data_IF_480056191224
#
_entry.id   IF_480056191224
#
_cell.length_a   1.000
_cell.length_b   1.000
_cell.length_c   1.000
_cell.angle_alpha   90.00
_cell.angle_beta   90.00
_cell.angle_gamma   90.00
#
_symmetry.space_group_name_H-M   'P 1'
#
loop_
_entity.id
_entity.type
_entity.pdbx_description
1 polymer ?
#
# COMPACT_ATOMS: atom_id res chain seq x y z
N UNK A 1 -24.39 -7.64 3.06
CA UNK A 1 -23.82 -7.51 3.93
C UNK A 1 -22.59 -6.91 3.53
N UNK A 2 -22.08 -5.36 3.99
CA UNK A 2 -21.22 -4.90 3.68
C UNK A 2 -20.06 -5.66 4.53
N UNK A 3 -18.71 -5.85 3.85
CA UNK A 3 -17.56 -6.54 4.83
C UNK A 3 -17.27 -5.30 5.83
N UNK A 4 -17.15 -5.54 6.92
CA UNK A 4 -16.26 -4.77 8.00
C UNK A 4 -14.98 -4.38 7.40
N UNK A 5 -14.78 -2.87 7.18
CA UNK A 5 -13.85 -2.16 7.33
C UNK A 5 -12.40 -2.42 7.54
N UNK A 6 -11.36 -2.58 7.05
CA UNK A 6 -10.24 -2.46 7.48
C UNK A 6 -9.41 -1.64 7.79
N UNK A 7 -8.84 -1.72 8.70
CA UNK A 7 -7.50 -0.45 10.00
C UNK A 7 -6.59 -1.12 9.20
N UNK A 8 -5.68 -0.56 8.85
CA UNK A 8 -4.28 -0.62 8.61
C UNK A 8 -3.58 0.69 9.45
N UNK A 9 -2.25 0.54 9.87
CA UNK A 9 -1.58 1.26 10.31
C UNK A 9 0.00 1.73 9.38
N UNK A 10 0.37 3.15 9.36
CA UNK A 10 1.47 3.29 8.77
C UNK A 10 2.90 2.96 9.78
N UNK A 11 3.47 2.13 9.97
CA UNK A 11 5.00 2.02 10.64
C UNK A 11 6.03 2.86 10.57
N UNK A 12 6.61 3.35 11.59
CA UNK A 12 7.60 4.53 11.02
C UNK A 12 8.60 3.40 10.15
N UNK A 13 9.29 3.97 8.84
CA UNK A 13 10.68 3.49 8.79
C UNK A 13 11.97 3.66 9.14
N UNK A 14 11.89 4.53 10.16
CA UNK A 14 12.60 5.38 10.69
C UNK A 14 14.13 3.95 11.42
N UNK A 15 15.04 4.44 11.31
CA UNK A 15 16.62 4.04 11.74
C UNK A 15 17.75 4.18 13.20
N UNK A 16 16.91 5.25 13.76
CA UNK A 16 16.97 5.59 14.82
C UNK A 16 17.16 5.46 15.89
N UNK A 17 18.25 5.17 16.74
CA UNK A 17 18.36 4.31 17.69
C UNK A 17 17.02 4.08 19.08
N UNK A 18 16.10 5.31 18.76
CA UNK A 18 15.03 5.60 19.62
C UNK A 18 13.94 4.91 19.21
N UNK A 19 13.98 4.76 17.88
CA UNK A 19 12.67 4.01 16.75
C UNK A 19 13.10 2.57 17.11
N UNK A 20 12.00 1.90 17.47
CA UNK A 20 11.53 0.62 17.23
C UNK A 20 10.25 0.41 16.36
N UNK A 21 10.41 -0.26 15.12
CA UNK A 21 9.57 -0.47 14.05
C UNK A 21 8.81 -1.41 14.44
N UNK A 22 9.65 -2.80 14.59
CA UNK A 22 9.14 -4.10 15.10
C UNK A 22 8.48 -3.94 16.26
N UNK A 23 8.91 -3.33 17.27
CA UNK A 23 7.87 -3.15 18.59
C UNK A 23 6.93 -2.33 18.20
N UNK A 24 6.52 -1.41 17.68
CA UNK A 24 5.43 -1.03 17.02
C UNK A 24 4.52 -1.71 15.96
N UNK A 25 5.20 -2.68 15.14
CA UNK A 25 4.32 -3.80 14.30
C UNK A 25 3.37 -4.74 15.23
N UNK A 26 4.27 -4.75 16.05
CA UNK A 26 3.64 -6.11 17.11
C UNK A 26 2.68 -5.59 18.33
N UNK A 27 3.02 -4.13 18.90
CA UNK A 27 1.71 -3.68 19.27
C UNK A 27 0.28 -3.38 18.28
N UNK A 28 0.97 -2.99 17.65
CA UNK A 28 -0.52 -2.77 16.22
C UNK A 28 -0.71 -4.07 16.35
N UNK A 29 -0.53 -5.21 15.92
CA UNK A 29 -1.10 -6.60 15.96
C UNK A 29 -1.90 -7.07 17.57
N UNK A 30 -1.26 -6.43 18.43
CA UNK A 30 -1.74 -6.66 19.88
C UNK A 30 -3.20 -5.92 20.27
N UNK A 31 -3.60 -4.61 19.29
CA UNK A 31 -4.24 -4.04 19.21
C UNK A 31 -5.22 -3.89 18.19
N UNK A 32 -5.17 -5.24 17.21
CA UNK A 32 -6.32 -5.41 16.55
C UNK A 32 -6.45 -4.70 15.26
N UNK A 33 -5.31 -4.22 14.86
CA UNK A 33 -5.36 -3.72 13.54
C UNK A 33 -5.03 -5.08 12.53
N UNK A 34 -5.82 -4.32 11.27
CA UNK A 34 -6.27 -5.80 10.28
C UNK A 34 -4.21 -5.99 9.15
N UNK A 35 -3.72 -4.69 8.89
CA UNK A 35 -2.19 -4.62 8.62
C UNK A 35 -1.71 -3.60 8.79
N UNK A 36 -0.10 -3.97 8.29
CA UNK A 36 0.93 -2.99 8.63
C UNK A 36 1.46 -2.77 7.10
N UNK A 37 2.17 -1.07 7.37
CA UNK A 37 2.33 -0.79 6.00
C UNK A 37 3.75 0.04 6.42
N UNK A 38 4.62 0.35 5.35
CA UNK A 38 5.95 0.90 5.68
C UNK A 38 5.34 1.64 3.91
N UNK A 39 6.51 2.87 3.92
CA UNK A 39 6.75 3.41 2.86
C UNK A 39 7.84 2.90 1.85
N UNK A 40 8.38 2.99 0.80
CA UNK A 40 9.49 2.89 -0.04
C UNK A 40 10.41 3.78 -0.53
N UNK A 41 10.88 4.44 0.46
CA UNK A 41 11.87 5.29 0.20
C UNK A 41 13.61 5.44 0.99
N UNK A 42 14.14 4.31 -0.10
CA UNK A 42 15.71 3.93 0.67
C UNK A 42 16.48 4.95 0.10
N UNK A 43 16.37 6.57 -0.60
CA UNK A 43 17.64 7.41 -0.45
C UNK A 43 17.40 8.38 0.59
N UNK A 44 18.03 9.24 1.22
CA UNK A 44 17.90 10.12 1.78
C UNK A 44 19.10 10.60 2.69
N UNK A 45 18.67 11.49 3.81
CA UNK A 45 19.67 12.16 4.73
C UNK A 45 19.30 11.33 5.85
N UNK A 46 18.38 11.14 6.11
CA UNK A 46 17.58 10.71 6.81
C UNK A 46 18.08 8.86 7.58
N UNK A 47 17.85 8.91 8.91
CA UNK A 47 18.30 7.18 8.53
C UNK A 47 17.39 6.30 8.67
N UNK A 48 16.83 5.11 7.38
CA UNK A 48 15.54 4.46 7.34
C UNK A 48 15.61 3.32 7.26
N UNK A 49 15.14 2.46 7.60
CA UNK A 49 15.40 0.93 6.59
C UNK A 49 15.10 0.75 5.48
N UNK A 50 15.92 -0.28 4.73
CA UNK A 50 15.19 -0.87 3.59
C UNK A 50 13.98 -1.38 3.91
N UNK A 51 12.88 -0.90 3.17
CA UNK A 51 11.18 -1.38 3.20
C UNK A 51 11.11 -3.18 3.60
N UNK A 52 11.83 -3.52 2.34
CA UNK A 52 11.47 -5.22 2.15
C UNK A 52 12.11 -5.93 2.93
N UNK A 53 13.38 -5.47 3.71
CA UNK A 53 14.06 -5.98 4.98
C UNK A 53 13.29 -5.69 6.14
N UNK A 54 12.72 -4.88 6.61
CA UNK A 54 12.36 -4.28 7.35
C UNK A 54 10.81 -4.79 7.67
N UNK A 55 10.27 -4.53 6.54
CA UNK A 55 8.54 -5.69 6.64
C UNK A 55 9.15 -7.25 7.09
N UNK A 56 10.13 -8.01 6.51
CA UNK A 56 10.09 -9.47 6.31
C UNK A 56 10.66 -9.65 7.91
N UNK A 57 11.38 -8.67 8.58
CA UNK A 57 11.86 -8.95 9.94
C UNK A 57 10.48 -8.50 10.81
N UNK A 58 9.18 -7.80 10.73
CA UNK A 58 8.27 -7.31 11.26
C UNK A 58 7.01 -8.99 10.87
N UNK A 59 6.84 -9.31 9.71
CA UNK A 59 6.65 -10.84 9.22
C UNK A 59 7.18 -11.55 9.88
N UNK A 60 8.35 -12.06 10.67
CA UNK A 60 9.37 -12.85 11.83
C UNK A 60 8.46 -12.85 12.78
N UNK A 61 8.34 -11.12 13.72
CA UNK A 61 7.91 -10.68 15.26
C UNK A 61 7.10 -10.93 14.99
N UNK A 62 5.58 -11.17 13.79
CA UNK A 62 4.33 -11.40 14.11
C UNK A 62 3.95 -11.82 13.64
N UNK A 63 2.11 -12.56 14.17
CA UNK A 63 1.83 -13.60 13.26
C UNK A 63 0.39 -13.85 12.80
N UNK A 64 -0.23 -12.31 12.90
CA UNK A 64 -1.58 -12.40 12.11
C UNK A 64 -1.93 -11.13 11.36
N UNK A 65 -1.14 -10.18 11.60
CA UNK A 65 -1.17 -9.10 10.95
C UNK A 65 -0.79 -9.08 9.44
N UNK A 66 -1.76 -8.36 8.42
CA UNK A 66 -1.67 -8.16 7.25
C UNK A 66 -0.42 -7.12 6.84
N UNK A 67 1.18 -7.44 6.48
CA UNK A 67 1.67 -6.48 6.02
C UNK A 67 1.87 -6.25 4.42
N UNK A 68 1.95 -4.96 4.21
CA UNK A 68 1.75 -4.22 3.10
C UNK A 68 2.98 -2.81 2.79
N UNK A 69 4.15 -3.54 1.94
CA UNK A 69 4.87 -2.16 1.28
C UNK A 69 3.28 -0.94 0.75
N UNK A 70 3.80 0.27 1.06
CA UNK A 70 3.19 1.42 0.89
C UNK A 70 3.33 2.56 0.39
N UNK A 71 4.24 2.48 -1.28
CA UNK A 71 4.05 1.02 -2.13
C UNK A 71 5.97 1.28 -2.21
N UNK A 72 5.81 -0.23 -2.82
CA UNK A 72 7.46 -0.46 -3.53
C UNK A 72 7.56 0.34 -5.33
N UNK A 73 8.22 1.22 -5.15
CA UNK A 73 8.72 1.60 -6.16
C UNK A 73 9.73 0.86 -7.40
N UNK A 74 8.20 0.56 -8.37
CA UNK A 74 8.73 -0.60 -9.30
C UNK A 74 9.96 -0.52 -9.98
N UNK A 75 11.10 1.05 -9.71
CA UNK A 75 12.23 1.15 -10.49
C UNK A 75 13.68 0.73 -9.53
N UNK A 76 12.62 0.44 -8.65
CA UNK A 76 14.05 0.19 -7.64
C UNK A 76 14.46 -1.36 -7.22
N UNK A 77 13.48 -2.13 -8.16
CA UNK A 77 13.88 -3.90 -7.86
C UNK A 77 13.29 -4.39 -9.72
N UNK A 78 14.00 -5.34 -9.92
CA UNK A 78 13.46 -6.07 -11.02
C UNK A 78 11.80 -6.99 -11.09
N UNK A 79 10.98 -6.91 -11.81
CA UNK A 79 9.91 -7.45 -11.20
C UNK A 79 9.82 -8.89 -11.26
N UNK A 80 10.93 -9.41 -12.06
CA UNK A 80 10.75 -10.70 -11.53
C UNK A 80 11.22 -11.43 -10.22
N UNK A 81 12.34 -10.25 -10.00
CA UNK A 81 12.78 -10.35 -8.49
C UNK A 81 11.71 -10.33 -7.38
N UNK A 82 10.86 -9.13 -8.10
CA UNK A 82 9.54 -8.74 -7.11
C UNK A 82 8.68 -10.00 -6.91
N UNK A 83 8.18 -10.60 -8.18
CA UNK A 83 7.67 -11.67 -8.16
C UNK A 83 7.92 -12.98 -7.12
N UNK A 84 9.82 -13.31 -7.12
CA UNK A 84 9.86 -14.36 -6.38
C UNK A 84 10.21 -14.04 -4.70
N UNK A 85 10.56 -12.48 -4.77
CA UNK A 85 10.26 -12.19 -2.98
C UNK A 85 9.29 -12.37 -2.88
N UNK A 86 7.95 -11.51 -3.19
CA UNK A 86 6.74 -11.60 -2.80
C UNK A 86 6.17 -13.30 -2.14
N UNK A 87 6.18 -14.39 -3.35
CA UNK A 87 6.27 -15.63 -2.92
C UNK A 87 6.62 -15.95 -1.70
N UNK A 88 8.27 -15.72 -1.82
CA UNK A 88 9.14 -16.24 -0.62
C UNK A 88 8.18 -15.77 0.85
N UNK A 89 7.77 -14.20 0.47
CA UNK A 89 7.64 -13.14 1.94
C UNK A 89 6.38 -13.87 2.21
N UNK A 90 5.15 -14.09 0.97
CA UNK A 90 3.63 -14.74 1.51
C UNK A 90 3.89 -16.13 1.84
N UNK A 91 4.77 -17.43 1.34
CA UNK A 91 4.62 -18.14 2.18
C UNK A 91 5.51 -18.33 3.97
N UNK A 92 6.87 -17.57 4.10
CA UNK A 92 7.14 -17.66 5.18
C UNK A 92 6.53 -16.86 6.13
N UNK A 93 5.26 -16.01 5.82
CA UNK A 93 4.78 -15.02 6.71
C UNK A 93 3.10 -16.25 7.03
N UNK A 94 3.11 -17.16 6.27
CA UNK A 94 1.54 -17.47 6.67
C UNK A 94 0.46 -17.47 5.22
N UNK A 95 1.01 -16.24 4.75
CA UNK A 95 -0.07 -15.81 3.64
C UNK A 95 -0.97 -14.23 3.86
N UNK A 96 0.46 -13.44 4.61
CA UNK A 96 0.00 -12.81 4.91
C UNK A 96 0.42 -10.73 4.28
N UNK A 97 1.40 -11.54 2.89
CA UNK A 97 1.49 -10.48 2.01
C UNK A 97 0.30 -10.02 1.37
N UNK A 98 0.55 -8.32 1.30
CA UNK A 98 -0.64 -7.48 0.19
C UNK A 98 0.92 -6.70 -0.54
N UNK A 99 0.79 -7.59 -1.76
CA UNK A 99 1.65 -6.69 -2.48
C UNK A 99 1.77 -5.22 -2.91
N UNK A 100 2.16 -4.04 -2.07
CA UNK A 100 1.82 -2.71 -2.74
C UNK A 100 2.70 -3.13 -3.59
N UNK A 101 2.68 -1.89 -5.12
CA UNK A 101 3.47 -1.17 -5.82
C UNK A 101 3.13 0.22 -6.41
N UNK A 102 3.90 0.67 -7.02
CA UNK A 102 4.05 1.92 -7.03
C UNK A 102 4.76 2.39 -8.58
N UNK A 103 4.40 3.38 -9.38
CA UNK A 103 5.20 3.66 -10.62
C UNK A 103 6.66 3.92 -10.44
N UNK A 104 6.65 4.78 -9.24
CA UNK A 104 8.36 5.28 -8.67
C UNK A 104 7.72 6.95 -8.99
N UNK A 105 7.44 7.68 -8.14
CA UNK A 105 7.50 9.35 -8.05
C UNK A 105 8.74 10.00 -7.51
N UNK A 106 9.20 9.74 -6.82
CA UNK A 106 10.60 9.91 -6.36
C UNK A 106 12.17 10.21 -7.02
N UNK A 107 11.86 10.96 -8.27
CA UNK A 107 13.06 11.30 -9.73
C UNK A 107 14.26 11.67 -8.95
N UNK A 108 14.59 12.61 -7.46
CA UNK A 108 15.53 12.30 -7.00
C UNK A 108 16.24 11.30 -6.43
N UNK A 109 15.69 10.38 -6.01
CA UNK A 109 15.90 9.11 -5.56
C UNK A 109 16.50 8.02 -6.63
N UNK A 110 15.49 8.06 -7.88
CA UNK A 110 16.06 7.41 -8.38
C UNK A 110 17.36 7.73 -9.19
N UNK A 111 17.56 9.01 -9.58
CA UNK A 111 18.58 9.72 -10.15
C UNK A 111 20.06 9.60 -8.92
N UNK A 112 19.81 9.44 -7.77
CA UNK A 112 20.81 9.51 -6.50
C UNK A 112 21.19 8.28 -6.69
N UNK A 113 20.44 6.90 -6.80
CA UNK A 113 20.96 5.85 -7.25
C UNK A 113 21.33 5.01 -8.34
N UNK A 114 21.04 5.96 -9.71
CA UNK A 114 21.76 5.51 -10.92
C UNK A 114 20.59 4.88 -11.46
N UNK A 115 19.45 4.84 -10.95
CA UNK A 115 18.31 4.61 -11.61
C UNK A 115 18.24 5.09 -13.31
N UNK A 116 18.17 6.05 -13.37
CA UNK A 116 17.79 7.26 -14.23
C UNK A 116 16.49 7.72 -14.10
N UNK A 117 15.61 8.66 -14.73
CA UNK A 117 14.46 9.27 -14.10
C UNK A 117 13.65 8.89 -15.67
N UNK A 118 12.47 8.46 -15.39
CA UNK A 118 11.85 8.02 -16.30
C UNK A 118 10.50 8.83 -16.48
N UNK A 119 10.14 9.14 -17.94
CA UNK A 119 9.20 10.06 -17.87
C UNK A 119 7.73 9.11 -17.68
N UNK A 120 6.75 10.47 -17.45
CA UNK A 120 5.50 9.84 -17.07
C UNK A 120 4.95 8.65 -17.65
N UNK A 121 5.04 8.27 -18.70
CA UNK A 121 4.31 7.75 -19.80
C UNK A 121 5.46 6.29 -19.19
N UNK A 122 6.74 6.21 -19.64
CA UNK A 122 7.60 5.34 -18.96
C UNK A 122 6.74 4.80 -17.79
N UNK A 123 6.92 5.39 -16.63
CA UNK A 123 6.45 5.10 -15.29
C UNK A 123 4.94 4.47 -14.94
N UNK A 124 4.44 4.76 -15.71
CA UNK A 124 2.92 4.02 -16.18
C UNK A 124 3.26 2.53 -16.84
N UNK A 125 3.58 2.81 -17.98
CA UNK A 125 4.08 1.39 -18.76
C UNK A 125 4.88 0.58 -17.98
N UNK A 126 5.94 0.52 -17.24
CA UNK A 126 6.24 0.00 -16.06
C UNK A 126 6.18 -0.52 -15.08
N UNK A 127 5.35 0.11 -14.68
CA UNK A 127 4.43 -0.41 -13.64
C UNK A 127 3.33 -1.49 -14.55
N UNK A 128 2.54 -0.96 -15.26
CA UNK A 128 1.79 -2.13 -16.01
C UNK A 128 2.75 -3.34 -16.43
N UNK A 129 3.93 -3.60 -16.87
CA UNK A 129 4.58 -4.34 -17.37
C UNK A 129 4.93 -5.23 -16.01
N UNK A 130 5.32 -4.46 -14.97
CA UNK A 130 6.06 -5.22 -13.93
C UNK A 130 4.74 -5.68 -13.33
N UNK A 131 3.79 -5.71 -12.50
CA UNK A 131 2.54 -6.46 -12.69
C UNK A 131 2.09 -7.54 -13.75
N UNK A 132 2.45 -7.49 -14.79
CA UNK A 132 2.29 -8.09 -15.78
C UNK A 132 3.24 -9.42 -15.68
N UNK A 133 4.29 -9.29 -15.62
CA UNK A 133 5.93 -10.00 -15.32
C UNK A 133 5.14 -10.67 -13.82
N UNK A 134 5.17 -10.25 -12.58
CA UNK A 134 4.64 -10.69 -11.39
C UNK A 134 3.58 -11.85 -11.64
N UNK A 135 2.60 -11.31 -12.23
CA UNK A 135 1.43 -12.38 -12.15
C UNK A 135 1.53 -13.40 -13.34
N UNK A 136 2.18 -13.20 -14.38
CA UNK A 136 2.97 -14.11 -15.67
C UNK A 136 3.31 -15.32 -14.61
N UNK A 137 4.54 -14.90 -13.86
CA UNK A 137 5.65 -15.75 -12.87
C UNK A 137 5.28 -16.55 -12.20
N UNK A 138 3.74 -15.83 -11.33
CA UNK A 138 3.12 -16.51 -10.57
C UNK A 138 1.96 -17.71 -10.91
N UNK A 139 1.78 -17.88 -12.22
CA UNK A 139 0.59 -18.43 -12.66
C UNK A 139 0.96 -19.42 -13.98
N UNK A 140 2.42 -19.67 -14.53
CA UNK A 140 2.79 -20.29 -15.34
C UNK A 140 3.88 -21.38 -14.94
N UNK A 141 4.17 -22.20 -15.94
CA UNK A 141 5.90 -23.38 -15.76
C UNK A 141 6.71 -22.69 -16.62
N UNK A 142 6.44 -21.93 -16.89
CA UNK A 142 7.47 -20.93 -17.70
C UNK A 142 7.01 -19.33 -18.57
N UNK A 143 7.65 -18.13 -18.40
CA UNK A 143 6.58 -16.94 -18.94
C UNK A 143 8.13 -16.07 -19.37
N UNK A 144 7.41 -15.81 -20.72
CA UNK A 144 8.61 -15.23 -21.52
C UNK A 144 7.84 -13.93 -21.98
N UNK A 145 8.18 -12.75 -22.13
CA UNK A 145 7.70 -11.59 -21.98
C UNK A 145 8.36 -10.22 -22.77
N UNK A 146 7.91 -9.33 -23.73
CA UNK A 146 8.63 -8.68 -24.40
C UNK A 146 7.55 -7.40 -24.05
N UNK A 147 8.27 -6.32 -23.18
CA UNK A 147 7.86 -5.01 -22.85
C UNK A 147 9.20 -4.29 -23.53
N UNK A 148 8.28 -3.02 -23.18
CA UNK A 148 9.18 -1.83 -23.39
C UNK A 148 10.33 -1.43 -22.71
N UNK A 149 10.13 -1.75 -21.45
CA UNK A 149 10.99 -1.67 -20.37
C UNK A 149 11.33 -2.97 -19.52
N UNK A 150 10.62 -3.72 -19.98
CA UNK A 150 11.24 -5.36 -18.79
C UNK A 150 10.95 -6.26 -19.86
N UNK A 151 11.83 -7.47 -19.85
CA UNK A 151 11.24 -8.96 -20.40
C UNK A 151 11.72 -9.89 -19.58
N UNK A 152 10.76 -10.83 -20.29
CA UNK A 152 11.71 -12.12 -19.44
C UNK A 152 11.59 -13.38 -20.55
N UNK A 153 12.89 -14.22 -20.12
CA UNK A 153 12.64 -15.17 -21.67
C UNK A 153 12.71 -16.75 -20.64
N UNK A 154 11.37 -17.36 -20.90
CA UNK A 154 11.50 -18.85 -20.36
C UNK A 154 11.38 -19.10 -18.93
N UNK A 155 11.95 -17.46 -18.30
CA UNK A 155 11.25 -17.61 -16.81
C UNK A 155 10.65 -17.88 -15.81
N UNK A 156 11.37 -18.90 -14.67
CA UNK A 156 10.67 -19.50 -13.79
C UNK A 156 10.50 -19.53 -12.13
N UNK A 157 9.75 -19.52 -11.69
CA UNK A 157 9.99 -19.38 -10.35
C UNK A 157 9.52 -20.34 -9.26
N UNK A 158 9.95 -21.37 -8.91
CA UNK A 158 9.35 -22.36 -7.93
C UNK A 158 9.81 -22.11 -6.27
N UNK A 159 9.20 -22.36 -5.08
CA UNK A 159 7.23 -23.12 -5.31
C UNK A 159 6.30 -21.76 -6.19
N UNK A 160 5.39 -22.10 -6.73
CA UNK A 160 4.46 -21.01 -6.88
C UNK A 160 3.94 -20.23 -5.55
N UNK A 161 2.67 -19.62 -5.53
CA UNK A 161 2.32 -18.55 -4.83
C UNK A 161 0.94 -19.76 -3.89
N UNK A 162 1.22 -20.02 -2.77
CA UNK A 162 0.21 -20.86 -2.52
C UNK A 162 -1.49 -20.35 -2.47
N UNK A 163 -1.35 -19.05 -2.37
CA UNK A 163 -2.50 -18.32 -2.79
C UNK A 163 -2.78 -17.25 -3.94
N UNK A 164 -3.69 -16.79 -4.35
CA UNK A 164 -3.32 -15.57 -4.76
C UNK A 164 -3.21 -14.28 -4.05
N UNK A 165 -1.63 -13.70 -4.02
CA UNK A 165 -1.19 -12.53 -3.50
C UNK A 165 -2.11 -11.57 -4.05
N UNK A 166 -2.94 -10.55 -3.08
CA UNK A 166 -3.07 -8.92 -3.45
C UNK A 166 -2.19 -8.45 -3.63
N UNK A 167 -2.69 -7.82 -5.34
CA UNK A 167 -1.58 -6.43 -5.51
C UNK A 167 -2.20 -4.97 -5.66
N UNK A 168 -2.20 -4.29 -4.82
CA UNK A 168 -2.55 -2.98 -4.56
C UNK A 168 -1.57 -1.58 -5.39
N UNK A 169 -2.27 -0.72 -5.80
CA UNK A 169 -1.81 -0.23 -6.15
C UNK A 169 -1.70 1.57 -5.77
N UNK A 170 -0.80 2.67 -5.59
CA UNK A 170 -0.71 3.37 -5.31
C UNK A 170 -0.42 4.74 -6.30
N UNK A 171 -1.58 4.93 -7.20
CA UNK A 171 -1.78 5.53 -8.48
C UNK A 171 -2.78 7.07 -8.45
N UNK A 172 -2.37 7.91 -8.94
CA UNK A 172 -3.11 9.03 -9.22
C UNK A 172 -3.57 9.73 -11.06
N UNK A 173 -2.42 9.37 -11.84
CA UNK A 173 -2.55 9.89 -13.04
C UNK A 173 -3.38 9.15 -13.70
N UNK A 174 -4.92 9.56 -14.62
CA UNK A 174 -5.14 8.82 -15.35
C UNK A 174 -5.41 7.77 -15.72
N UNK A 175 -3.86 7.99 -16.23
CA UNK A 175 -3.69 6.36 -17.14
C UNK A 175 -3.30 5.00 -15.97
N UNK A 176 -2.72 5.51 -15.08
CA UNK A 176 -2.34 4.84 -14.12
C UNK A 176 -3.61 4.23 -13.42
N UNK A 177 -4.61 4.93 -13.16
CA UNK A 177 -6.00 4.46 -12.34
C UNK A 177 -6.28 3.61 -13.49
N UNK A 178 -6.59 3.79 -15.09
CA UNK A 178 -6.59 2.71 -15.65
C UNK A 178 -6.18 1.75 -15.67
N UNK A 179 -5.15 1.18 -15.23
CA UNK A 179 -4.24 0.28 -14.84
C UNK A 179 -4.66 -0.85 -14.13
N UNK A 180 -5.29 0.33 -12.55
CA UNK A 180 -5.15 0.04 -11.38
C UNK A 180 -6.79 -0.69 -11.79
N UNK A 181 -7.49 -0.14 -12.49
CA UNK A 181 -8.65 -0.65 -12.48
C UNK A 181 -9.04 -2.13 -13.38
N UNK A 182 -8.13 -2.19 -14.34
CA UNK A 182 -7.53 -3.53 -14.77
C UNK A 182 -6.80 -4.66 -15.03
N UNK A 183 -5.85 -4.26 -13.39
CA UNK A 183 -4.91 -5.33 -12.98
C UNK A 183 -4.79 -5.47 -11.39
N UNK A 184 -5.18 -4.72 -10.94
CA UNK A 184 -5.39 -4.71 -9.29
C UNK A 184 -6.19 -5.30 -8.62
N UNK A 185 -5.54 -5.38 -7.56
CA UNK A 185 -7.06 -5.97 -6.27
C UNK A 185 -7.52 -5.12 -5.57
N UNK A 186 -6.28 -3.94 -5.23
CA UNK A 186 -6.70 -2.79 -4.67
C UNK A 186 -6.20 -1.39 -5.07
N UNK A 187 -6.75 -0.59 -4.61
CA UNK A 187 -6.23 1.04 -4.90
C UNK A 187 -5.84 2.03 -3.62
N UNK A 188 -4.96 1.89 -3.27
CA UNK A 188 -3.99 2.65 -1.71
C UNK A 188 -4.20 4.14 -2.34
N UNK A 189 -4.70 5.27 -2.57
CA UNK A 189 -4.12 6.85 -2.81
C UNK A 189 -4.06 7.26 -1.67
N UNK A 190 -3.64 8.59 -0.98
CA UNK A 190 -3.22 9.16 -0.08
C UNK A 190 -4.10 10.31 -0.22
N UNK A 191 -4.45 10.75 1.44
CA UNK A 191 -5.22 11.81 1.29
C UNK A 191 -4.72 13.21 0.81
N UNK A 192 -2.94 13.64 1.07
CA UNK A 192 -1.83 14.17 0.96
C UNK A 192 -1.55 14.52 -0.41
N UNK A 193 -2.19 13.62 -1.82
CA UNK A 193 -2.07 13.63 -3.40
C UNK A 193 -3.63 13.58 -3.85
N UNK A 194 -3.94 13.31 -2.79
CA UNK A 194 -6.06 13.41 -3.69
C UNK A 194 -6.88 13.92 -2.29
N UNK A 195 -7.58 15.13 -2.13
CA UNK A 195 -8.39 15.17 -1.03
C UNK A 195 -9.93 14.44 -1.47
N UNK A 196 -10.50 14.88 -0.93
CA UNK A 196 -11.89 14.41 -0.96
C UNK A 196 -12.93 14.74 -2.33
N UNK A 197 -12.41 16.36 -2.17
CA UNK A 197 -12.96 16.69 -3.51
C UNK A 197 -12.61 16.09 -4.82
N UNK A 198 -11.46 15.26 -5.07
CA UNK A 198 -11.31 14.75 -6.17
C UNK A 198 -11.15 13.03 -6.08
N UNK A 199 -10.79 12.84 -5.11
CA UNK A 199 -10.24 11.31 -4.44
C UNK A 199 -11.64 10.44 -5.06
N UNK A 200 -12.99 10.96 -4.92
CA UNK A 200 -14.26 9.90 -5.52
C UNK A 200 -14.50 10.17 -6.97
N UNK A 201 -13.49 10.96 -7.78
CA UNK A 201 -13.99 10.83 -8.96
C UNK A 201 -12.85 10.30 -9.94
N UNK A 202 -11.49 10.08 -9.40
CA UNK A 202 -10.43 8.68 -9.10
C UNK A 202 -11.18 7.59 -9.05
N UNK A 203 -11.57 7.44 -7.85
CA UNK A 203 -11.84 5.74 -7.69
C UNK A 203 -13.29 5.72 -9.01
N UNK A 204 -14.01 6.26 -9.33
CA UNK A 204 -15.20 6.34 -9.98
C UNK A 204 -14.11 5.67 -11.78
N UNK A 205 -12.67 6.50 -12.56
CA UNK A 205 -11.78 6.01 -13.36
C UNK A 205 -11.69 4.14 -12.93
N UNK A 206 -10.84 4.08 -11.60
CA UNK A 206 -10.49 2.79 -11.79
C UNK A 206 -11.92 2.13 -11.46
N UNK A 207 -12.92 1.94 -11.07
CA UNK A 207 -13.65 1.13 -11.22
C UNK A 207 -14.46 0.73 -12.79
N UNK A 208 -14.41 2.25 -13.38
CA UNK A 208 -14.98 2.01 -14.73
C UNK A 208 -13.90 1.11 -15.80
N UNK A 209 -12.88 1.75 -14.91
CA UNK A 209 -11.74 0.49 -16.07
C UNK A 209 -11.54 -0.77 -16.05
N UNK A 210 -12.00 -1.34 -14.44
CA UNK A 210 -12.50 -2.68 -14.17
C UNK A 210 -13.92 -3.22 -15.07
N UNK A 211 -14.19 -2.66 -15.35
CA UNK A 211 -15.78 -2.96 -15.97
C UNK A 211 -15.63 -3.07 -17.47
N UNK A 212 -14.73 -2.26 -17.80
CA UNK A 212 -14.50 -2.51 -19.39
C UNK A 212 -13.20 -3.15 -19.32
N UNK A 213 -12.44 -3.87 -18.10
CA UNK A 213 -11.93 -4.81 -18.60
C UNK A 213 -12.52 -6.71 -18.39
N UNK A 214 -13.75 -6.14 -17.87
CA UNK A 214 -14.67 -7.46 -17.96
C UNK A 214 -14.54 -7.74 -16.72
N UNK A 215 -13.96 -7.17 -15.41
CA UNK A 215 -13.91 -7.80 -13.71
C UNK A 215 -14.71 -6.88 -13.25
N UNK A 216 -15.12 -7.68 -12.22
CA UNK A 216 -16.62 -7.02 -11.30
C UNK A 216 -15.32 -5.79 -10.07
N UNK A 217 -16.23 -4.48 -10.67
CA UNK A 217 -15.69 -3.64 -9.85
C UNK A 217 -15.28 -3.79 -7.93
N UNK A 218 -16.40 -4.39 -7.57
CA UNK A 218 -16.58 -4.71 -6.07
C UNK A 218 -15.40 -5.46 -5.91
N UNK A 219 -14.34 -6.37 -6.51
CA UNK A 219 -13.10 -6.92 -5.93
C UNK A 219 -12.25 -6.17 -5.55
N UNK A 220 -12.18 -4.96 -6.30
CA UNK A 220 -11.43 -3.77 -5.95
C UNK A 220 -11.46 -3.05 -4.72
N UNK A 221 -10.50 -3.57 -3.40
CA UNK A 221 -10.16 -3.07 -2.66
C UNK A 221 -10.01 -1.69 -2.51
N UNK A 222 -10.88 -0.24 -1.96
CA UNK A 222 -10.51 1.08 -1.69
C UNK A 222 -10.08 1.13 -0.55
N UNK A 223 -8.37 1.90 -0.31
CA UNK A 223 -7.90 1.59 0.44
C UNK A 223 -7.34 3.34 0.58
N UNK A 224 -8.11 3.60 1.92
CA UNK A 224 -7.89 5.38 1.92
C UNK A 224 -6.08 5.63 2.73
N UNK A 225 -5.05 6.00 2.03
CA UNK A 225 -3.59 6.34 3.11
C UNK A 225 -4.63 7.55 3.91
N UNK A 226 -4.53 7.96 5.31
CA UNK A 226 -4.81 9.18 6.05
C UNK A 226 -3.58 9.15 7.22
N UNK A 227 -2.89 10.46 6.98
CA UNK A 227 -2.03 10.87 8.34
C UNK A 227 -3.11 11.57 9.21
N UNK A 228 -2.97 10.86 10.74
CA UNK A 228 -3.85 11.54 11.70
C UNK A 228 -3.56 12.17 12.87
N UNK A 229 -3.41 13.05 13.42
CA UNK A 229 -3.24 13.75 14.47
C UNK A 229 -3.75 14.18 15.02
N UNK A 230 -3.87 13.18 16.74
CA UNK A 230 -5.15 13.68 17.13
C UNK A 230 -4.56 14.58 17.99
N UNK A 231 -5.29 15.72 18.61
CA UNK A 231 -5.73 17.11 19.38
C UNK A 231 -6.84 17.44 19.44
N UNK A 232 -6.88 18.25 21.02
CA UNK A 232 -8.06 18.44 21.38
C UNK A 232 -9.26 19.62 20.42
N UNK A 233 -8.65 20.58 19.49
CA UNK A 233 -9.10 20.94 18.39
C UNK A 233 -8.97 20.85 17.21
N UNK A 234 -9.83 20.94 15.96
CA UNK A 234 -9.92 20.74 14.99
C UNK A 234 -8.80 21.26 14.04
N UNK A 235 -7.72 20.87 12.79
CA UNK A 235 -6.89 22.07 12.10
C UNK A 235 -7.90 22.34 11.15
N UNK A 236 -7.14 23.31 9.94
CA UNK A 236 -7.31 23.45 8.78
C UNK A 236 -6.34 22.48 8.13
N UNK A 237 -5.62 22.07 7.92
CA UNK A 237 -4.92 21.04 7.25
C UNK A 237 -5.71 20.17 6.27
N UNK A 238 -5.50 20.33 5.10
CA UNK A 238 -6.29 19.45 4.22
C UNK A 238 -6.06 18.33 3.58
N UNK A 239 -4.68 17.77 3.88
CA UNK A 239 -3.62 17.03 3.23
C UNK A 239 -3.39 15.85 4.64
N UNK A 240 -4.21 16.11 5.96
CA UNK A 240 -3.84 15.48 6.95
C UNK A 240 -5.03 15.31 7.78
N UNK A 241 -5.41 14.57 8.69
CA UNK A 241 -6.68 14.99 9.54
C UNK A 241 -6.07 15.44 10.97
N UNK A 242 -6.44 16.24 11.84
CA UNK A 242 -6.08 16.99 12.36
C UNK A 242 -7.46 17.48 13.84
N UNK A 243 -7.45 16.67 15.05
CA UNK A 243 -8.13 16.83 15.48
C UNK A 243 -8.68 15.90 16.66
N UNK A 244 -9.84 16.46 17.57
CA UNK A 244 -10.03 15.25 18.32
C UNK A 244 -10.43 13.47 18.03
N UNK A 245 -10.61 12.81 18.89
CA UNK A 245 -10.95 11.39 17.77
C UNK A 245 -12.48 11.22 17.35
N UNK A 246 -13.18 12.73 18.03
CA UNK A 246 -14.39 12.39 17.02
C UNK A 246 -14.89 13.25 16.05
N UNK A 247 -14.16 14.39 15.72
CA UNK A 247 -13.77 14.46 14.45
C UNK A 247 -12.92 13.57 13.20
N UNK A 248 -12.03 13.45 13.74
CA UNK A 248 -11.20 11.91 13.13
C UNK A 248 -12.38 10.90 12.71
N UNK A 249 -13.00 10.60 13.34
CA UNK A 249 -14.36 9.54 13.05
C UNK A 249 -14.97 10.45 11.82
N UNK A 250 -15.44 11.15 12.45
CA UNK A 250 -16.76 11.88 11.16
C UNK A 250 -16.07 12.07 9.64
N UNK A 251 -14.80 12.14 9.80
CA UNK A 251 -14.04 12.49 8.55
C UNK A 251 -13.73 11.05 7.99
N UNK A 252 -13.71 10.25 8.44
CA UNK A 252 -13.43 8.70 7.72
C UNK A 252 -14.46 8.39 7.79
N UNK A 253 -16.05 8.34 8.36
CA UNK A 253 -17.01 8.13 7.40
C UNK A 253 -17.66 9.08 6.29
N UNK A 254 -17.02 10.13 6.09
CA UNK A 254 -17.05 10.51 4.94
C UNK A 254 -16.28 10.10 4.15
N UNK A 255 -14.96 9.59 4.21
CA UNK A 255 -14.49 8.92 3.19
C UNK A 255 -15.07 7.20 2.73
N UNK A 256 -15.56 6.27 4.05
CA UNK A 256 -16.71 5.49 3.47
C UNK A 256 -17.60 5.75 2.46
N UNK A 257 -17.97 6.79 2.84
CA UNK A 257 -19.45 7.34 2.01
C UNK A 257 -18.64 7.51 0.48
N UNK A 258 -17.95 7.99 0.61
CA UNK A 258 -17.06 7.91 -1.04
C UNK A 258 -16.86 6.26 -1.61
N UNK A 259 -16.75 5.21 -0.47
CA UNK A 259 -16.70 4.41 -0.94
C UNK A 259 -15.40 3.89 -1.07
N UNK A 260 -14.45 4.46 -0.26
CA UNK A 260 -13.61 3.42 0.79
C UNK A 260 -13.49 2.50 1.42
N UNK A 261 -13.45 1.08 1.75
CA UNK A 261 -13.66 -0.12 2.48
C UNK A 261 -12.71 -0.12 3.55
N UNK A 262 -11.72 0.16 3.67
CA UNK A 262 -10.19 0.28 4.09
C UNK A 262 -9.48 1.58 4.49
N UNK A 263 -8.94 1.65 5.67
CA UNK A 263 -7.84 3.11 5.68
C UNK A 263 -6.66 2.50 6.44
N UNK A 264 -5.75 3.30 5.68
CA UNK A 264 -4.60 3.16 6.40
C UNK A 264 -4.00 4.17 6.83
N UNK A 265 -3.88 4.37 8.67
CA UNK A 265 -3.67 5.58 9.24
C UNK A 265 -2.53 5.97 9.72
N UNK A 266 -1.89 6.67 9.51
CA UNK A 266 -0.18 7.03 9.56
C UNK A 266 -0.11 8.17 10.95
N UNK A 267 -0.06 7.06 12.09
CA UNK A 267 0.12 8.58 13.15
C UNK A 267 1.33 8.79 13.62
N UNK A 268 2.42 8.93 12.68
CA UNK A 268 3.77 9.28 12.95
C UNK A 268 4.68 8.15 14.62
N UNK A 269 5.63 8.47 14.90
CA UNK A 269 6.63 6.99 15.32
C UNK A 269 6.36 6.73 16.74
N UNK A 270 5.18 7.75 17.41
CA UNK A 270 4.68 7.68 19.11
C UNK A 270 4.08 6.53 18.98
N UNK A 271 4.53 5.73 20.09
CA UNK A 271 3.35 4.08 20.60
C UNK A 271 2.00 4.60 21.05
N UNK A 272 1.97 5.84 21.83
CA UNK A 272 0.84 6.27 23.01
C UNK A 272 -0.10 6.79 21.95
N UNK A 273 0.36 7.32 20.62
CA UNK A 273 -0.67 7.83 19.24
C UNK A 273 -1.59 6.49 18.77
N UNK A 274 -0.45 5.60 18.77
CA UNK A 274 -1.21 4.14 18.38
C UNK A 274 -2.28 3.60 19.25
N UNK A 275 -1.84 3.85 20.68
CA UNK A 275 -2.76 3.53 21.43
C UNK A 275 -4.40 4.16 21.40
N UNK A 276 -3.66 5.32 21.86
CA UNK A 276 -4.95 6.30 21.78
C UNK A 276 -5.90 6.12 20.41
N UNK A 277 -5.59 5.67 19.14
CA UNK A 277 -5.67 5.59 17.76
C UNK A 277 -7.14 4.49 17.68
N UNK A 278 -6.64 3.11 18.56
CA UNK A 278 -6.77 1.99 19.11
C UNK A 278 -8.41 1.98 19.93
N UNK A 279 -8.00 2.84 20.85
CA UNK A 279 -8.75 2.95 21.79
C UNK A 279 -10.37 4.34 21.42
N UNK A 280 -9.94 4.75 20.63
CA UNK A 280 -10.54 6.24 20.26
C UNK A 280 -11.74 5.92 18.92
N UNK A 281 -10.98 5.52 18.07
CA UNK A 281 -11.56 6.00 17.01
C UNK A 281 -11.22 4.63 16.20
N UNK A 282 -10.67 4.01 16.14
CA UNK A 282 -10.90 2.47 15.62
C UNK A 282 -12.70 1.72 15.98
N UNK A 283 -13.18 1.65 17.26
CA UNK A 283 -13.89 0.48 17.87
C UNK A 283 -15.37 1.33 17.34
N UNK A 284 -14.95 3.02 17.15
CA UNK A 284 -16.33 3.45 16.45
C UNK A 284 -16.54 3.63 14.80
N UNK A 285 -15.40 2.76 14.59
CA UNK A 285 -15.77 3.03 12.95
C UNK A 285 -15.91 1.55 12.91
N UNK A 286 -15.78 0.77 13.76
CA UNK A 286 -16.05 -1.02 13.44
C UNK A 286 -17.87 -0.65 13.60
N UNK A 287 -18.12 -0.32 14.76
CA UNK A 287 -19.62 -0.43 15.28
C UNK A 287 -20.69 0.13 14.16
N UNK A 288 -20.13 1.43 13.00
CA UNK A 288 -21.31 2.16 12.59
C UNK A 288 -21.36 0.92 11.28
N UNK A 289 -21.24 0.05 10.98
CA UNK A 289 -20.89 -0.65 9.43
C UNK A 289 -22.16 -1.85 9.53
#
# INVERSE_FOLDING_TARGET
MTARPLFGVGIPASARPVDDPVAFAVRAEELGFDFVSAPDHPAGSAPTFETWTLLTWIAAATSRIGIAPRVLGVPYRAPAMVAKMAESFDRLSGGRLILGLGAGSADDEHRAFGLGVRSPREKTTGLEEAITVVRGLWGGSGFTFRGELYSTDDAKIEPKPARAIPIWLGTFAPRALAVTGRLADGWIPSLSYAGPDVVGGMRGRVLEAARRAGRDPAEITCVYNVEVELRDLPGRETTRLVGPPAYVVERLHGFAELGFSAFNLIVGDDPERLDELAAEVVPLLRTAA
#
